data_IF_032063063954
#
_entry.id   IF_032063063954
#
_cell.length_a   1.000
_cell.length_b   1.000
_cell.length_c   1.000
_cell.angle_alpha   90.00
_cell.angle_beta   90.00
_cell.angle_gamma   90.00
#
_symmetry.space_group_name_H-M   'P 1'
#
loop_
_entity.id
_entity.type
_entity.pdbx_description
1 polymer ?
#
# COMPACT_ATOMS: atom_id res chain seq x y z
N UNK A 1 23.84 24.69 21.93
CA UNK A 1 23.56 23.52 21.51
C UNK A 1 21.65 23.39 21.01
N UNK A 2 21.08 23.45 20.13
CA UNK A 2 19.80 23.21 19.73
C UNK A 2 20.07 21.65 19.53
N UNK A 3 19.18 20.90 20.58
CA UNK A 3 18.51 19.66 20.34
C UNK A 3 17.99 19.29 19.01
N UNK A 4 18.55 18.39 18.20
CA UNK A 4 18.52 17.81 17.12
C UNK A 4 17.21 17.06 17.55
N UNK A 5 15.68 17.16 16.89
CA UNK A 5 14.71 16.52 17.41
C UNK A 5 14.80 15.09 16.79
N UNK A 6 14.70 14.19 17.57
CA UNK A 6 14.73 12.62 16.28
C UNK A 6 13.31 13.46 15.47
N UNK A 7 13.27 12.84 14.42
CA UNK A 7 12.25 12.74 13.47
C UNK A 7 11.32 11.82 14.52
N UNK A 8 10.12 11.87 14.44
CA UNK A 8 9.94 10.14 14.95
C UNK A 8 9.41 9.39 13.23
N UNK A 9 10.00 8.38 13.39
CA UNK A 9 8.99 7.72 12.21
C UNK A 9 7.49 7.73 12.39
N UNK A 10 7.03 8.36 12.34
CA UNK A 10 5.76 8.30 12.22
C UNK A 10 5.29 6.35 11.71
N UNK A 11 4.27 5.34 11.99
CA UNK A 11 4.25 4.40 11.49
C UNK A 11 3.29 4.75 10.50
N UNK A 12 3.61 4.24 9.55
CA UNK A 12 2.88 4.49 7.61
C UNK A 12 1.29 3.41 7.67
N UNK A 13 0.61 3.82 7.28
CA UNK A 13 -0.29 2.99 6.11
C UNK A 13 -0.25 2.33 5.29
N UNK A 14 0.23 1.52 4.84
CA UNK A 14 1.03 0.42 3.43
C UNK A 14 -0.31 0.35 2.39
N UNK A 15 -0.41 0.51 1.44
CA UNK A 15 -1.12 0.12 0.46
C UNK A 15 -0.69 -0.74 -0.82
N UNK A 16 -0.87 -1.50 -1.14
CA UNK A 16 -0.52 -2.64 -2.22
C UNK A 16 -1.53 -2.16 -3.64
N UNK A 17 -0.88 -1.66 -4.49
CA UNK A 17 -1.56 -1.64 -5.53
C UNK A 17 -1.39 -2.39 -6.93
N UNK A 18 -2.00 -2.93 -7.69
CA UNK A 18 -1.99 -3.81 -9.56
C UNK A 18 -2.25 -2.83 -10.30
N UNK A 19 -2.82 -1.65 -9.99
CA UNK A 19 -3.52 -0.34 -10.54
C UNK A 19 -4.97 -0.59 -11.30
N UNK A 20 -5.61 -2.06 -10.68
CA UNK A 20 -7.08 -1.98 -11.31
C UNK A 20 -8.15 -1.02 -10.21
N UNK A 21 -9.05 -1.13 -10.96
CA UNK A 21 -10.04 0.25 -10.04
C UNK A 21 -10.53 -0.31 -8.84
N UNK A 22 -10.44 -1.40 -8.43
CA UNK A 22 -10.72 -2.46 -6.94
C UNK A 22 -9.13 -1.83 -6.62
N UNK A 23 -7.96 -1.71 -6.94
CA UNK A 23 -6.48 -0.93 -6.36
C UNK A 23 -6.63 0.26 -5.96
N UNK A 24 -7.45 0.94 -6.70
CA UNK A 24 -7.97 2.79 -6.88
C UNK A 24 -9.11 3.32 -5.91
N UNK A 25 -9.78 2.12 -5.47
CA UNK A 25 -10.57 2.39 -4.24
C UNK A 25 -10.05 1.54 -3.31
N UNK A 26 -9.03 0.94 -2.93
CA UNK A 26 -8.07 0.29 -1.49
C UNK A 26 -7.20 1.89 -1.22
N UNK A 27 -6.56 2.27 -2.56
CA UNK A 27 -6.08 3.48 -2.34
C UNK A 27 -6.62 4.36 -1.96
N UNK A 28 -7.73 4.77 -2.61
CA UNK A 28 -8.49 6.48 -1.64
C UNK A 28 -8.47 6.15 -0.38
N UNK A 29 -9.34 4.62 0.01
CA UNK A 29 -9.46 4.36 1.61
C UNK A 29 -8.36 4.43 2.38
N UNK A 30 -7.37 3.73 1.74
CA UNK A 30 -5.74 4.03 2.67
C UNK A 30 -5.38 5.75 2.84
N UNK A 31 -5.35 6.65 1.98
CA UNK A 31 -5.32 7.80 2.13
C UNK A 31 -5.94 8.71 2.94
N UNK A 32 -7.36 8.35 2.86
CA UNK A 32 -8.52 8.95 3.70
C UNK A 32 -7.84 8.37 4.81
N UNK A 33 -7.40 7.18 5.52
CA UNK A 33 -7.35 6.18 6.69
C UNK A 33 -5.80 7.28 7.07
N UNK A 34 -4.70 7.21 6.46
CA UNK A 34 -3.24 8.09 6.36
C UNK A 34 -3.58 9.29 7.04
N UNK A 35 -4.44 10.05 6.14
CA UNK A 35 -4.61 11.35 6.77
C UNK A 35 -5.36 11.14 7.78
N UNK A 36 -6.12 10.57 8.01
CA UNK A 36 -7.06 10.75 9.39
C UNK A 36 -5.97 10.71 10.97
N UNK A 37 -5.61 9.58 10.11
CA UNK A 37 -4.24 8.85 11.47
C UNK A 37 -3.17 10.02 11.51
N UNK A 38 -2.74 10.76 10.60
CA UNK A 38 -2.11 11.80 10.83
C UNK A 38 -0.48 11.14 10.38
N UNK A 39 -0.46 10.20 9.44
CA UNK A 39 0.73 8.86 9.34
C UNK A 39 0.61 9.10 7.65
N UNK A 40 2.34 9.22 7.15
CA UNK A 40 2.33 8.56 5.62
C UNK A 40 1.22 7.51 5.25
N UNK A 41 1.47 7.62 4.07
CA UNK A 41 0.91 6.69 3.16
C UNK A 41 1.85 6.09 2.28
N UNK A 42 2.60 4.45 2.71
CA UNK A 42 3.25 4.06 1.55
C UNK A 42 2.50 3.40 0.31
N UNK A 43 2.67 4.17 -0.70
CA UNK A 43 1.85 3.26 -1.89
C UNK A 43 2.76 1.70 -2.59
N UNK A 44 2.35 1.45 -2.29
CA UNK A 44 3.65 -0.19 -2.88
C UNK A 44 2.97 -1.09 -4.38
N UNK A 45 3.64 -0.78 -4.98
CA UNK A 45 3.74 -1.97 -6.33
C UNK A 45 4.57 -3.12 -5.95
N UNK A 46 4.43 -4.53 -6.37
CA UNK A 46 5.10 -5.30 -6.36
C UNK A 46 5.12 -6.11 -7.67
N UNK A 47 6.20 -6.07 -7.91
CA UNK A 47 6.24 -6.88 -9.43
C UNK A 47 7.70 -7.83 -9.25
N UNK A 48 7.22 -9.18 -10.14
CA UNK A 48 8.09 -10.37 -9.89
C UNK A 48 9.35 -9.86 -11.20
N UNK A 49 9.20 -8.37 -12.42
CA UNK A 49 9.71 -8.30 -13.36
C UNK A 49 10.34 -6.84 -12.81
N UNK A 50 11.65 -6.57 -13.04
CA UNK A 50 12.54 -5.81 -12.96
C UNK A 50 11.33 -4.31 -13.44
N UNK A 51 11.25 -3.13 -12.73
CA UNK A 51 10.74 -2.24 -12.76
C UNK A 51 10.99 -1.32 -14.05
N UNK A 52 9.87 -1.23 -14.98
CA UNK A 52 10.22 -0.56 -16.08
C UNK A 52 9.39 1.26 -16.59
N UNK A 53 9.73 1.70 -17.01
CA UNK A 53 8.83 2.95 -17.15
C UNK A 53 7.50 3.48 -16.94
N UNK A 54 6.70 2.18 -18.35
CA UNK A 54 5.52 2.45 -17.60
C UNK A 54 4.29 2.21 -16.49
N UNK A 55 5.52 1.35 -15.66
CA UNK A 55 4.72 0.85 -14.04
C UNK A 55 5.26 1.85 -13.51
N UNK A 56 6.44 2.48 -13.45
CA UNK A 56 6.74 3.91 -12.79
C UNK A 56 6.26 5.25 -12.81
N UNK A 57 5.75 5.41 -14.09
CA UNK A 57 4.34 6.47 -14.44
C UNK A 57 3.49 6.40 -14.01
N UNK A 58 2.49 5.01 -14.27
CA UNK A 58 1.53 4.68 -13.51
C UNK A 58 1.21 4.94 -11.73
N UNK A 59 2.31 3.89 -11.39
CA UNK A 59 2.73 4.41 -9.89
C UNK A 59 2.85 5.82 -9.39
N UNK A 60 3.60 6.30 -10.22
CA UNK A 60 3.76 7.75 -9.82
C UNK A 60 2.21 8.85 -10.15
N UNK A 61 1.89 8.29 -10.95
CA UNK A 61 0.41 8.98 -11.38
C UNK A 61 -0.59 9.01 -10.25
N UNK A 62 -0.47 7.61 -9.77
CA UNK A 62 -1.61 7.00 -8.77
C UNK A 62 -1.16 8.29 -7.27
N UNK A 63 0.28 7.98 -7.14
CA UNK A 63 0.81 8.98 -6.18
C UNK A 63 0.58 10.42 -6.08
N UNK A 64 0.48 10.95 -7.30
CA UNK A 64 0.14 12.05 -7.26
C UNK A 64 -1.49 12.45 -7.53
N UNK A 65 -2.05 11.51 -7.69
CA UNK A 65 -3.54 12.20 -7.26
C UNK A 65 -3.74 11.60 -6.02
N UNK A 66 -3.14 10.67 -5.30
CA UNK A 66 -3.81 11.13 -3.62
C UNK A 66 -2.58 11.89 -3.24
N UNK A 67 -1.89 12.28 -3.21
CA UNK A 67 -1.23 13.66 -2.83
C UNK A 67 -2.56 14.96 -2.94
N UNK A 68 -3.07 14.89 -4.46
CA UNK A 68 -4.00 16.30 -4.59
C UNK A 68 -5.36 16.19 -3.41
N UNK A 69 -5.51 15.04 -2.99
CA UNK A 69 -6.38 15.10 -1.93
C UNK A 69 -6.16 14.92 -0.56
N UNK A 70 -4.50 15.45 -0.51
CA UNK A 70 -4.31 15.87 0.93
C UNK A 70 -3.39 14.61 1.41
N UNK A 71 -3.00 13.64 1.01
CA UNK A 71 -2.47 12.46 1.76
C UNK A 71 -0.06 12.41 1.54
N UNK A 72 0.13 12.29 2.65
CA UNK A 72 1.39 12.31 2.31
C UNK A 72 1.66 10.82 1.99
N UNK A 73 1.95 10.63 0.45
CA UNK A 73 2.23 9.90 0.04
C UNK A 73 3.66 9.33 -0.84
N UNK A 74 4.41 8.26 -0.27
CA UNK A 74 5.11 7.88 -0.60
C UNK A 74 5.26 6.31 -1.70
N UNK A 75 5.46 6.17 -2.54
CA UNK A 75 5.84 5.14 -3.56
C UNK A 75 6.72 4.77 -3.65
N UNK A 76 6.88 3.13 -4.01
CA UNK A 76 7.57 2.66 -4.16
C UNK A 76 7.26 1.08 -4.90
N UNK A 77 8.07 0.16 -5.98
CA UNK A 77 8.49 -0.37 -6.59
C UNK A 77 9.00 -1.70 -5.80
N UNK A 78 8.72 -2.76 -5.82
CA UNK A 78 9.34 -3.98 -4.21
C UNK A 78 9.41 -4.98 -5.43
N UNK A 79 10.28 -5.59 -5.55
CA UNK A 79 10.77 -6.74 -6.62
C UNK A 79 10.30 -7.89 -5.97
N UNK A 80 9.03 -9.09 -6.02
CA UNK A 80 9.05 -9.79 -5.27
C UNK A 80 7.21 -10.51 -5.58
N UNK A 81 7.17 -11.51 -4.91
CA UNK A 81 5.82 -11.84 -4.69
C UNK A 81 4.89 -11.07 -3.84
N UNK A 82 3.71 -10.12 -4.50
CA UNK A 82 2.99 -8.81 -3.85
C UNK A 82 2.43 -9.32 -2.25
N UNK A 83 2.20 -10.55 -1.89
CA UNK A 83 1.82 -10.78 -0.62
C UNK A 83 2.72 -10.53 0.74
N UNK A 84 3.97 -11.59 -0.14
CA UNK A 84 5.27 -11.58 0.47
C UNK A 84 5.60 -10.30 0.89
N UNK A 85 5.89 -9.31 0.10
CA UNK A 85 6.72 -8.34 0.24
C UNK A 85 5.56 -6.97 0.94
N UNK A 86 4.53 -7.25 0.92
CA UNK A 86 3.33 -6.98 1.78
C UNK A 86 3.54 -6.72 3.42
N UNK A 87 3.52 -8.55 3.34
CA UNK A 87 3.90 -9.46 4.89
C UNK A 87 5.09 -8.61 5.30
N UNK A 88 6.14 -8.35 4.47
CA UNK A 88 7.48 -7.67 5.32
C UNK A 88 7.54 -6.19 5.46
N UNK A 89 6.30 -5.48 4.72
CA UNK A 89 6.35 -4.05 5.59
C UNK A 89 5.55 -4.12 6.22
N UNK A 90 4.40 -5.15 6.71
CA UNK A 90 3.85 -5.00 7.68
C UNK A 90 4.56 -5.14 9.42
N UNK A 91 5.27 -4.58 9.38
CA UNK A 91 5.60 -4.56 10.74
C UNK A 91 5.17 -3.62 11.94
N UNK A 92 4.85 -4.11 12.96
CA UNK A 92 3.95 -3.19 13.79
C UNK A 92 4.68 -2.17 14.61
N UNK A 93 6.03 -1.55 14.30
CA UNK A 93 6.55 0.07 15.02
C UNK A 93 6.59 0.45 13.65
N UNK A 94 6.53 0.12 12.09
CA UNK A 94 6.59 0.98 11.20
C UNK A 94 5.43 1.19 10.07
N UNK A 95 4.26 -0.09 10.03
CA UNK A 95 3.25 -0.13 9.87
C UNK A 95 1.87 -0.26 10.50
N UNK A 96 1.27 0.60 10.24
CA UNK A 96 -0.08 0.84 11.19
C UNK A 96 -1.35 -0.13 10.59
N UNK A 97 -1.21 -0.15 9.31
CA UNK A 97 -1.77 -1.19 8.97
C UNK A 97 -1.67 -1.67 7.07
N UNK A 98 -2.37 -2.82 7.24
CA UNK A 98 -2.29 -3.03 5.59
C UNK A 98 -3.52 -2.68 4.74
N UNK A 99 -3.61 -2.22 3.67
CA UNK A 99 -4.90 -2.14 2.59
C UNK A 99 -4.59 -2.65 1.68
N UNK A 100 -5.43 -3.51 1.12
CA UNK A 100 -5.38 -4.38 -0.09
C UNK A 100 -6.74 -4.28 -0.56
N UNK A 101 -6.93 -4.42 -2.03
CA UNK A 101 -8.31 -4.69 -2.42
C UNK A 101 -8.49 -5.99 -2.58
N UNK A 102 -10.08 -6.40 -2.33
CA UNK A 102 -10.20 -7.50 -2.19
C UNK A 102 -10.36 -8.20 -4.03
N UNK A 103 -10.16 -7.99 -4.54
CA UNK A 103 -10.00 -8.51 -6.07
C UNK A 103 -8.96 -7.70 -6.86
N UNK A 104 -8.09 -8.67 -7.94
CA UNK A 104 -6.92 -7.95 -8.41
C UNK A 104 -6.89 -8.40 -9.90
N UNK A 105 -6.30 -8.03 -10.95
CA UNK A 105 -5.96 -7.75 -12.05
C UNK A 105 -6.13 -9.61 -12.86
N UNK A 106 -6.06 -10.46 -11.79
CA UNK A 106 -6.41 -12.09 -12.39
C UNK A 106 -7.23 -12.71 -11.41
N UNK A 107 -8.11 -12.09 -10.96
CA UNK A 107 -9.67 -13.08 -10.14
C UNK A 107 -10.48 -13.18 -11.11
N UNK A 108 -11.20 -13.96 -11.10
CA UNK A 108 -12.26 -14.58 -11.70
C UNK A 108 -13.27 -14.25 -11.18
N UNK A 109 -14.42 -13.98 -11.72
CA UNK A 109 -15.71 -13.62 -11.39
C UNK A 109 -16.51 -14.41 -10.09
N UNK A 110 -16.14 -15.23 -9.72
CA UNK A 110 -16.55 -16.16 -8.70
C UNK A 110 -15.99 -15.91 -7.36
N UNK A 111 -14.90 -15.39 -7.11
CA UNK A 111 -13.87 -15.24 -5.57
C UNK A 111 -14.54 -14.43 -5.21
N UNK A 112 -14.93 -14.21 -3.98
CA UNK A 112 -15.05 -13.46 -3.08
C UNK A 112 -13.68 -12.40 -2.21
N UNK A 113 -12.81 -13.23 -2.40
CA UNK A 113 -11.38 -12.93 -1.84
C UNK A 113 -10.11 -12.88 -3.24
N UNK A 114 -9.07 -11.80 -3.21
CA UNK A 114 -8.05 -12.54 -3.51
C UNK A 114 -7.13 -13.28 -3.19
N UNK A 115 -6.23 -13.59 -3.81
CA UNK A 115 -4.58 -14.87 -3.09
C UNK A 115 -3.89 -13.63 -2.58
N UNK A 116 -3.38 -12.63 -2.98
CA UNK A 116 -3.00 -11.71 -2.64
C UNK A 116 -3.42 -10.91 -0.99
N UNK A 117 -4.84 -10.41 -0.99
CA UNK A 117 -5.69 -10.06 -0.19
C UNK A 117 -5.77 -11.34 1.08
N UNK A 118 -5.99 -11.96 0.70
CA UNK A 118 -6.22 -13.31 1.59
C UNK A 118 -4.91 -13.78 2.50
N UNK A 119 -3.94 -13.92 1.58
CA UNK A 119 -2.86 -14.40 2.12
C UNK A 119 -1.87 -13.27 3.17
N UNK A 120 -2.27 -12.04 2.80
CA UNK A 120 -1.27 -10.64 3.50
C UNK A 120 -2.96 -10.92 4.58
N UNK A 121 -4.37 -11.04 4.86
CA UNK A 121 -4.39 -10.72 6.17
C UNK A 121 -4.10 -12.04 6.77
N UNK A 122 -4.37 -12.93 6.62
CA UNK A 122 -3.78 -14.17 7.10
C UNK A 122 -2.38 -14.63 7.66
N UNK A 123 -1.58 -13.24 7.46
CA UNK A 123 -0.12 -13.24 8.04
C UNK A 123 1.04 -11.95 8.67
N UNK A 124 -0.12 -10.94 8.19
CA UNK A 124 0.35 -9.53 8.54
C UNK A 124 0.35 -9.45 9.80
N UNK A 125 1.59 -8.82 10.69
CA UNK A 125 1.23 -8.53 11.74
C UNK A 125 0.61 -7.68 12.52
N UNK A 126 -0.03 -7.08 12.02
CA UNK A 126 -0.89 -5.82 11.93
C UNK A 126 -2.00 -6.01 11.24
N UNK A 127 -3.19 -4.94 11.79
CA UNK A 127 -4.49 -4.84 10.92
C UNK A 127 -4.10 -5.16 9.42
N UNK A 128 -5.00 -5.69 8.80
CA UNK A 128 -5.13 -5.68 7.55
C UNK A 128 -6.52 -5.20 7.02
N UNK A 129 -6.86 -4.27 6.47
CA UNK A 129 -7.84 -3.76 6.04
C UNK A 129 -7.95 -4.32 4.35
N UNK A 130 -9.29 -5.49 3.95
CA UNK A 130 -9.58 -5.68 2.36
C UNK A 130 -11.05 -4.46 2.34
N UNK A 131 -10.42 -3.87 1.11
CA UNK A 131 -11.70 -3.18 0.08
C UNK A 131 -12.11 -3.91 -0.67
#
# INVERSE_FOLDING_TARGET
MKTKKLDKVHPAVVCGTDFTPAAGHAADTAAALARRMSCPLDLVHASALPSYSPTLAQLSAEADRLRQQGADVRESIVEGNADEELVKLAKPKSCRMVVVSSLGKRAPQRWLLGSVSERTAERALVPTLVV
#
